data_IF_692128493356
#
_entry.id   IF_692128493356
#
_cell.length_a   1.000
_cell.length_b   1.000
_cell.length_c   1.000
_cell.angle_alpha   90.00
_cell.angle_beta   90.00
_cell.angle_gamma   90.00
#
_symmetry.space_group_name_H-M   'P 1'
#
loop_
_entity.id
_entity.type
_entity.pdbx_description
1 polymer ?
#
# COMPACT_ATOMS: atom_id res chain seq x y z
N UNK A 1 -12.74 40.00 27.04
CA UNK A 1 -12.47 39.50 25.87
C UNK A 1 -11.35 39.06 25.28
N UNK A 2 -10.87 38.18 25.22
CA UNK A 2 -9.70 37.65 24.62
C UNK A 2 -9.15 38.52 23.28
N UNK A 3 -7.75 38.52 22.83
CA UNK A 3 -7.60 37.96 21.69
C UNK A 3 -6.08 37.28 22.13
N UNK A 4 -6.01 35.70 21.97
CA UNK A 4 -4.52 35.24 21.28
C UNK A 4 -3.31 34.95 21.96
N UNK A 5 -3.54 34.08 22.82
CA UNK A 5 -2.26 33.29 22.99
C UNK A 5 -1.76 32.83 21.52
N UNK A 6 -0.58 33.25 21.18
CA UNK A 6 0.25 32.95 20.15
C UNK A 6 0.73 32.01 21.18
N UNK A 7 0.26 30.55 20.56
CA UNK A 7 0.57 29.05 20.48
C UNK A 7 1.98 29.63 19.54
N UNK A 8 3.12 29.41 19.36
CA UNK A 8 4.33 29.03 18.90
C UNK A 8 4.49 27.30 19.26
N UNK A 9 3.37 26.78 18.18
CA UNK A 9 3.25 25.36 18.08
C UNK A 9 4.28 25.21 17.09
N UNK A 10 5.95 24.90 17.38
CA UNK A 10 6.65 23.93 16.81
C UNK A 10 5.53 22.97 16.89
N UNK A 11 4.41 22.37 16.20
CA UNK A 11 4.48 21.21 16.05
C UNK A 11 4.97 20.79 14.72
N UNK A 12 6.55 19.99 15.40
CA UNK A 12 7.29 19.13 14.72
C UNK A 12 6.25 18.42 14.13
N UNK A 13 5.18 17.95 13.40
CA UNK A 13 4.58 17.08 12.88
C UNK A 13 4.96 15.72 12.85
N UNK A 14 4.92 14.55 12.82
CA UNK A 14 4.89 13.40 12.52
C UNK A 14 4.80 13.61 11.12
N UNK A 15 5.52 13.63 9.99
CA UNK A 15 5.16 13.23 8.38
C UNK A 15 5.57 11.68 7.92
N UNK A 16 4.35 11.17 8.52
CA UNK A 16 4.67 9.65 8.19
C UNK A 16 4.43 9.59 6.88
N UNK A 17 5.32 8.57 5.82
CA UNK A 17 5.06 7.82 4.44
C UNK A 17 4.87 6.25 5.23
N UNK A 18 4.39 5.48 4.09
CA UNK A 18 4.46 4.16 3.62
C UNK A 18 5.22 3.93 2.51
N UNK A 19 6.13 2.69 2.77
CA UNK A 19 6.42 1.89 2.15
C UNK A 19 5.68 0.58 1.45
N UNK A 20 5.66 -0.17 0.10
CA UNK A 20 5.29 -1.19 0.00
C UNK A 20 6.40 -2.07 -1.37
N UNK A 21 6.53 -2.98 -0.34
CA UNK A 21 7.41 -3.87 -1.30
C UNK A 21 6.36 -4.93 -1.81
N UNK A 22 6.52 -5.35 -3.33
CA UNK A 22 6.25 -6.29 -4.13
C UNK A 22 7.05 -7.02 -4.92
N UNK A 23 7.44 -8.16 -4.86
CA UNK A 23 8.27 -9.22 -5.54
C UNK A 23 10.05 -8.28 -5.45
N UNK A 24 10.01 -7.46 -4.71
CA UNK A 24 11.52 -6.73 -4.61
C UNK A 24 11.20 -5.12 -5.31
N UNK A 25 9.82 -4.79 -6.25
CA UNK A 25 9.44 -3.40 -6.18
C UNK A 25 8.89 -2.68 -5.42
N UNK A 26 10.07 -2.10 -4.28
CA UNK A 26 9.59 -1.43 -3.64
C UNK A 26 8.83 0.20 -4.11
N UNK A 27 7.74 0.97 -3.49
CA UNK A 27 6.88 1.76 -4.26
C UNK A 27 6.79 2.45 -2.78
N UNK A 28 6.81 3.91 -2.13
CA UNK A 28 7.03 4.97 -1.26
C UNK A 28 5.81 5.80 -1.52
N UNK A 29 4.37 6.23 -0.49
CA UNK A 29 3.54 7.09 -0.75
C UNK A 29 4.61 8.23 -0.61
N UNK A 30 3.89 9.75 -0.59
CA UNK A 30 3.90 11.23 -0.13
C UNK A 30 4.22 10.92 1.46
N UNK A 31 4.99 11.77 1.74
CA UNK A 31 4.78 12.05 3.31
C UNK A 31 3.43 13.15 3.42
N UNK A 32 2.66 12.50 4.88
CA UNK A 32 1.26 13.31 4.93
C UNK A 32 1.76 14.33 6.49
N UNK A 33 1.68 15.04 6.44
CA UNK A 33 1.49 16.00 7.57
C UNK A 33 0.04 15.63 8.21
N UNK A 34 0.38 15.01 8.98
CA UNK A 34 -1.14 14.60 9.86
C UNK A 34 -1.12 13.87 11.06
N UNK A 35 -1.50 14.68 12.25
CA UNK A 35 -1.04 14.45 13.63
C UNK A 35 -1.85 13.57 14.35
N UNK A 36 -2.57 12.08 13.69
CA UNK A 36 -3.50 11.75 14.55
C UNK A 36 -3.91 10.19 12.86
N UNK A 37 -4.35 10.83 12.17
CA UNK A 37 -4.93 9.79 11.04
C UNK A 37 -4.57 10.37 9.81
N UNK A 38 -3.31 9.99 9.51
CA UNK A 38 -2.50 10.37 8.33
C UNK A 38 -3.38 9.16 7.40
N UNK A 39 -4.21 9.86 6.62
CA UNK A 39 -4.97 9.69 4.92
C UNK A 39 -3.96 9.14 4.15
N UNK A 40 -3.20 8.54 3.75
CA UNK A 40 -2.59 8.51 2.20
C UNK A 40 -3.68 7.92 1.26
N UNK A 41 -4.33 9.48 0.28
CA UNK A 41 -5.06 9.46 -1.00
C UNK A 41 -4.45 8.58 -1.96
N UNK A 42 -3.12 8.24 -2.06
CA UNK A 42 -2.43 7.61 -3.31
C UNK A 42 -1.76 5.92 -3.68
N UNK A 43 -2.42 5.83 -4.89
CA UNK A 43 -2.73 4.21 -5.17
C UNK A 43 -1.31 4.14 -5.49
N UNK A 44 -0.69 3.22 -5.05
CA UNK A 44 0.54 2.15 -5.69
C UNK A 44 -0.01 1.19 -6.55
N UNK A 45 0.31 1.56 -7.95
CA UNK A 45 0.24 0.35 -9.13
C UNK A 45 1.29 0.06 -8.64
N UNK A 46 1.55 -1.38 -9.12
CA UNK A 46 2.08 -2.49 -9.98
C UNK A 46 1.57 -2.77 -11.64
N UNK A 47 2.35 -2.45 -12.76
CA UNK A 47 2.26 -2.99 -13.97
C UNK A 47 3.44 -4.21 -14.56
N UNK A 48 3.99 -3.89 -13.90
CA UNK A 48 5.20 -4.97 -14.21
C UNK A 48 5.66 -6.42 -13.49
N UNK A 49 4.13 -6.41 -12.27
CA UNK A 49 4.82 -7.63 -10.83
C UNK A 49 4.69 -8.69 -11.37
N UNK A 50 4.01 -9.54 -12.43
CA UNK A 50 3.66 -10.60 -12.84
C UNK A 50 3.40 -11.34 -11.54
N UNK A 51 1.99 -10.93 -10.89
CA UNK A 51 1.87 -11.61 -9.59
C UNK A 51 1.52 -13.27 -10.19
N UNK A 52 1.08 -13.93 -8.60
CA UNK A 52 1.02 -15.05 -8.91
C UNK A 52 0.33 -15.61 -7.25
N UNK A 53 -0.67 -16.60 -7.07
CA UNK A 53 -0.55 -17.09 -5.98
C UNK A 53 0.35 -17.83 -5.28
N UNK A 54 0.50 -17.13 -3.73
CA UNK A 54 1.52 -17.24 -2.59
C UNK A 54 2.01 -16.03 -2.37
N UNK A 55 2.55 -14.75 -3.68
CA UNK A 55 2.95 -14.13 -3.18
C UNK A 55 2.43 -12.72 -2.38
N UNK A 56 3.03 -12.19 -1.81
CA UNK A 56 3.36 -11.28 -0.80
C UNK A 56 3.47 -9.94 -0.60
N UNK A 57 2.99 -8.47 -0.08
CA UNK A 57 3.23 -7.70 -0.06
C UNK A 57 3.40 -7.35 1.37
N UNK A 58 4.93 -6.76 1.41
CA UNK A 58 5.45 -6.28 2.54
C UNK A 58 4.95 -4.47 2.53
N UNK A 59 4.42 -4.11 3.70
CA UNK A 59 4.33 -2.66 3.93
C UNK A 59 4.61 -2.25 4.77
N UNK A 60 5.85 -1.16 4.96
CA UNK A 60 6.43 -0.54 6.09
C UNK A 60 6.13 0.83 6.17
N UNK A 61 5.55 1.35 7.62
CA UNK A 61 5.33 2.24 7.75
C UNK A 61 6.93 3.40 8.65
N UNK A 62 7.01 4.54 8.17
CA UNK A 62 8.05 5.53 8.56
C UNK A 62 7.77 6.56 8.87
N UNK A 63 8.77 7.06 10.06
CA UNK A 63 7.48 8.12 10.32
C UNK A 63 8.69 9.21 10.60
N UNK A 64 9.00 10.37 9.81
CA UNK A 64 10.02 11.24 10.05
C UNK A 64 10.15 12.23 11.33
N UNK A 65 10.63 12.06 11.93
CA UNK A 65 10.83 12.99 12.95
C UNK A 65 12.17 14.03 12.83
N UNK A 66 11.93 15.82 12.89
CA UNK A 66 12.04 16.33 12.76
C UNK A 66 13.60 16.95 13.36
N UNK A 67 14.57 15.29 13.67
CA UNK A 67 15.78 15.65 14.34
C UNK A 67 16.64 15.68 12.91
N UNK A 68 17.05 17.10 12.75
CA UNK A 68 18.20 17.02 11.48
C UNK A 68 19.46 16.34 11.55
N UNK A 69 19.74 14.86 11.59
CA UNK A 69 20.63 13.85 11.54
C UNK A 69 20.07 12.44 11.49
N UNK A 70 19.24 12.24 10.15
CA UNK A 70 19.62 11.09 9.57
C UNK A 70 19.17 9.65 9.65
N UNK A 71 17.92 9.21 10.05
CA UNK A 71 17.36 8.40 9.78
C UNK A 71 15.81 8.67 10.10
N UNK A 72 14.81 7.92 9.02
CA UNK A 72 13.74 7.44 9.10
C UNK A 72 13.42 6.65 10.60
N UNK A 73 12.67 7.06 11.17
CA UNK A 73 12.30 5.59 12.42
C UNK A 73 10.96 4.38 11.36
N UNK A 74 10.98 3.55 11.47
CA UNK A 74 10.26 2.55 11.01
C UNK A 74 9.40 2.69 12.78
N UNK A 75 8.25 2.72 12.26
CA UNK A 75 6.57 2.43 13.10
C UNK A 75 6.62 1.60 12.79
N UNK A 76 6.41 0.76 12.14
CA UNK A 76 6.05 -0.95 12.12
C UNK A 76 5.75 -1.52 10.58
N UNK A 77 5.52 -2.77 10.51
CA UNK A 77 5.81 -3.48 9.03
C UNK A 77 4.52 -4.55 9.72
N UNK A 78 4.31 -4.94 8.31
CA UNK A 78 3.04 -5.99 7.94
C UNK A 78 3.45 -6.59 6.95
N UNK A 79 3.39 -7.52 6.63
CA UNK A 79 3.58 -8.56 5.68
C UNK A 79 1.55 -9.32 5.10
N UNK A 80 1.21 -9.47 4.32
CA UNK A 80 0.25 -9.91 3.62
C UNK A 80 0.08 -10.15 2.49
N UNK A 81 -0.50 -11.83 2.37
CA UNK A 81 -0.19 -13.07 0.95
C UNK A 81 -1.87 -12.23 0.30
N UNK A 82 -1.38 -12.22 -0.99
CA UNK A 82 -2.17 -10.83 -2.28
C UNK A 82 -2.79 -12.14 -2.84
N UNK A 83 -2.84 -13.78 -2.50
CA UNK A 83 -4.14 -14.60 -2.80
C UNK A 83 -6.02 -13.80 -2.84
N UNK A 84 -6.11 -13.39 -1.64
CA UNK A 84 -7.38 -13.43 -1.82
C UNK A 84 -7.61 -11.92 -2.58
N UNK A 85 -6.72 -11.43 -3.31
CA UNK A 85 -7.15 -10.16 -3.64
C UNK A 85 -7.02 -10.39 -5.19
N UNK A 86 -6.69 -11.53 -5.63
CA UNK A 86 -6.42 -12.13 -7.06
C UNK A 86 -7.94 -12.31 -7.41
N UNK A 87 -8.79 -12.65 -6.89
CA UNK A 87 -10.35 -13.13 -6.94
C UNK A 87 -11.36 -11.34 -6.69
N UNK A 88 -10.66 -11.36 -5.55
CA UNK A 88 -11.79 -9.79 -5.71
C UNK A 88 -10.71 -8.79 -4.94
N UNK A 89 -10.99 -7.24 -4.84
CA UNK A 89 -10.94 -6.11 -4.80
C UNK A 89 -11.12 -6.61 -3.03
N UNK A 90 -10.17 -6.69 -2.20
CA UNK A 90 -9.99 -6.99 -0.56
C UNK A 90 -9.51 -5.17 0.12
N UNK A 91 -10.43 -5.23 1.03
CA UNK A 91 -10.26 -3.91 2.05
C UNK A 91 -9.72 -4.83 3.21
N UNK A 92 -8.69 -4.12 3.56
CA UNK A 92 -7.85 -4.55 4.52
C UNK A 92 -7.73 -3.83 5.79
N UNK A 93 -7.72 -4.24 7.56
CA UNK A 93 -7.52 -3.63 8.19
C UNK A 93 -6.49 -4.41 8.64
N UNK A 94 -5.24 -3.99 8.28
CA UNK A 94 -3.93 -5.05 8.82
C UNK A 94 -2.86 -4.39 10.12
N UNK A 95 -2.85 -4.95 11.12
CA UNK A 95 -1.80 -4.42 12.57
C UNK A 95 -0.51 -4.53 12.07
N UNK A 96 -0.03 -3.17 12.26
CA UNK A 96 1.17 -3.22 12.08
C UNK A 96 2.28 -4.12 13.44
N UNK A 97 3.04 -4.56 13.09
CA UNK A 97 4.00 -4.61 13.68
C UNK A 97 4.84 -4.14 14.01
N UNK A 98 5.58 -3.77 15.48
CA UNK A 98 6.33 -2.65 16.26
C UNK A 98 7.52 -3.51 15.91
N UNK A 99 8.63 -2.39 15.32
CA UNK A 99 10.10 -3.17 15.28
C UNK A 99 10.20 -3.31 16.95
N UNK A 100 11.63 -4.55 17.06
CA UNK A 100 12.11 -4.60 18.53
C UNK A 100 12.64 -3.51 19.05
N UNK A 101 12.61 -2.59 18.00
CA UNK A 101 13.38 -1.05 18.58
C UNK A 101 12.44 -0.01 19.43
N UNK A 102 11.12 0.28 19.06
CA UNK A 102 10.07 0.79 19.06
C UNK A 102 10.07 1.10 20.23
N UNK A 103 9.68 2.64 20.82
CA UNK A 103 9.50 3.69 22.09
C UNK A 103 8.23 3.16 22.43
N UNK A 104 7.39 2.84 21.45
CA UNK A 104 5.66 2.57 21.27
C UNK A 104 5.33 0.92 21.61
N UNK A 105 4.68 1.03 22.37
CA UNK A 105 3.81 -0.86 22.59
C UNK A 105 3.15 -1.11 21.75
N UNK A 106 2.45 -0.23 20.66
CA UNK A 106 1.46 -0.52 19.82
C UNK A 106 1.92 0.29 18.56
N UNK A 107 2.32 0.34 17.35
CA UNK A 107 2.31 0.17 15.99
C UNK A 107 1.05 1.02 15.21
N UNK A 108 -0.04 0.49 15.72
CA UNK A 108 -1.44 0.80 15.72
C UNK A 108 -1.74 0.02 14.71
N UNK A 109 -3.17 0.44 13.44
CA UNK A 109 -3.31 -0.47 12.14
C UNK A 109 -3.37 0.39 10.74
N UNK A 110 -2.96 -0.02 9.99
CA UNK A 110 -3.09 0.72 8.50
C UNK A 110 -4.37 -0.34 7.71
N UNK A 111 -5.26 0.97 7.41
CA UNK A 111 -6.25 0.62 6.06
C UNK A 111 -6.08 0.59 5.25
N UNK A 112 -6.01 0.24 3.84
CA UNK A 112 -5.85 -0.07 2.17
C UNK A 112 -6.42 -1.22 1.68
N UNK A 113 -6.80 -0.91 0.62
CA UNK A 113 -8.03 -1.56 -0.45
C UNK A 113 -6.52 -2.10 -0.91
N UNK A 114 -6.60 -3.24 -1.90
CA UNK A 114 -6.19 -3.92 -3.09
C UNK A 114 -7.02 -4.11 -3.79
N UNK A 115 -6.63 -3.91 -4.84
CA UNK A 115 -7.50 -4.30 -5.87
C UNK A 115 -6.36 -4.91 -6.94
N UNK A 116 -6.51 -5.97 -7.24
CA UNK A 116 -5.98 -6.59 -8.52
C UNK A 116 -6.89 -6.31 -10.22
N UNK A 117 -6.31 -5.82 -10.90
CA UNK A 117 -6.73 -5.23 -11.97
C UNK A 117 -5.86 -6.38 -13.10
N UNK A 118 -6.75 -7.48 -12.96
CA UNK A 118 -5.81 -7.66 -15.01
C UNK A 118 -5.94 -6.51 -16.17
N UNK A 119 -4.35 -6.89 -16.79
CA UNK A 119 -4.88 -6.27 -18.01
C UNK A 119 -5.06 -7.36 -18.78
N UNK A 120 -6.33 -7.23 -19.32
CA UNK A 120 -6.54 -7.54 -20.44
C UNK A 120 -5.74 -7.87 -21.83
N UNK A 121 -5.34 -8.43 -21.72
CA UNK A 121 -4.05 -8.35 -23.61
C UNK A 121 -5.48 -8.10 -24.62
N UNK A 122 -5.26 -6.61 -25.11
CA UNK A 122 -6.57 -6.98 -26.40
C UNK A 122 -6.01 -7.72 -27.42
N UNK A 123 -5.51 -9.23 -27.52
CA UNK A 123 -5.20 -9.91 -27.99
C UNK A 123 -6.72 -10.92 -28.26
N UNK A 124 -7.27 -10.70 -29.27
CA UNK A 124 -8.83 -12.13 -28.83
C UNK A 124 -8.25 -13.13 -28.88
N UNK A 125 -9.21 -14.22 -28.99
CA UNK A 125 -8.76 -15.84 -28.83
C UNK A 125 -8.64 -15.95 -30.40
N UNK A 126 -7.79 -16.86 -30.52
CA UNK A 126 -7.35 -17.33 -32.28
C UNK A 126 -8.50 -17.64 -32.81
N UNK A 127 -9.02 -17.17 -33.95
CA UNK A 127 -10.27 -17.53 -34.16
C UNK A 127 -10.33 -19.19 -34.79
N UNK A 128 -10.98 -19.75 -33.49
CA UNK A 128 -11.27 -21.29 -33.43
C UNK A 128 -12.02 -21.39 -35.17
N UNK A 129 -11.49 -22.12 -35.73
CA UNK A 129 -11.53 -22.58 -37.12
C UNK A 129 -12.61 -23.35 -37.04
N UNK A 130 -13.50 -22.63 -37.94
CA UNK A 130 -15.29 -23.40 -38.36
C UNK A 130 -14.98 -24.55 -38.88
N UNK A 131 -15.31 -25.63 -38.09
CA UNK A 131 -16.14 -26.73 -38.68
C UNK A 131 -17.38 -26.82 -39.15
N UNK A 132 -17.39 -26.30 -40.43
CA UNK A 132 -19.05 -26.09 -40.90
C UNK A 132 -18.86 -27.06 -41.35
N UNK A 133 -19.86 -28.36 -41.45
CA UNK A 133 -19.76 -29.64 -42.07
C UNK A 133 -20.24 -29.20 -42.92
N UNK A 134 -20.32 -29.34 -44.04
CA UNK A 134 -21.01 -29.62 -45.74
C UNK A 134 -21.36 -30.70 -45.58
N UNK A 135 -22.84 -30.91 -45.03
CA UNK A 135 -23.97 -31.90 -45.58
C UNK A 135 -24.48 -31.31 -47.17
N UNK A 136 -24.20 -32.49 -48.02
CA UNK A 136 -24.66 -32.60 -49.28
C UNK A 136 -26.30 -32.59 -49.17
N UNK A 137 -27.01 -32.19 -49.67
CA UNK A 137 -27.98 -32.50 -50.81
C UNK A 137 -29.06 -31.59 -51.33
#
# INVERSE_FOLDING_TARGET
>A
NFPCKRQMGMKSKPSPYLTATLKGEQKRTQHVDSTSDATWKEELSWDDVGLQRGDFIIIEVYSKGWSKIGRDKKVGSVAYCLDPCLEASQRLQLPLVAPPNASYEEAGSVKLTVTFIEHDSPFPPAPQESEEVRTDD
#
